data_IF_977366125015
#
_entry.id   IF_977366125015
#
_cell.length_a   1.000
_cell.length_b   1.000
_cell.length_c   1.000
_cell.angle_alpha   90.00
_cell.angle_beta   90.00
_cell.angle_gamma   90.00
#
_symmetry.space_group_name_H-M   'P 1'
#
loop_
_entity.id
_entity.type
_entity.pdbx_description
1 polymer ?
#
# COMPACT_ATOMS: atom_id res chain seq x y z
N UNK A 1 23.51 9.70 -8.74
CA UNK A 1 21.59 10.26 -8.86
C UNK A 1 21.46 9.44 -7.06
N UNK A 2 20.67 10.01 -6.78
CA UNK A 2 19.88 9.56 -5.86
C UNK A 2 18.55 8.97 -6.63
N UNK A 3 17.80 7.85 -6.10
CA UNK A 3 16.98 7.25 -6.62
C UNK A 3 15.95 7.07 -5.90
N UNK A 4 15.44 8.95 -5.93
CA UNK A 4 13.90 8.36 -4.99
C UNK A 4 13.17 8.09 -4.97
N UNK A 5 12.85 6.68 -4.82
CA UNK A 5 11.52 5.19 -5.39
C UNK A 5 11.21 5.77 -3.86
N UNK A 6 10.37 6.58 -3.48
CA UNK A 6 10.03 6.78 -2.37
C UNK A 6 8.06 7.07 -2.61
N UNK A 7 7.13 6.69 -2.03
CA UNK A 7 5.53 6.62 -2.34
C UNK A 7 5.36 6.28 -0.52
N UNK A 8 4.34 7.39 -0.37
CA UNK A 8 3.31 7.33 0.69
C UNK A 8 2.03 6.97 0.67
N UNK A 9 1.52 5.67 1.82
CA UNK A 9 0.52 5.38 1.38
C UNK A 9 -0.51 5.28 2.41
N UNK A 10 -1.53 6.16 2.02
CA UNK A 10 -2.78 6.45 3.21
C UNK A 10 -3.67 5.77 3.33
N UNK A 11 -3.66 4.61 4.44
CA UNK A 11 -4.75 3.61 4.50
C UNK A 11 -5.28 3.94 5.67
N UNK A 12 -6.47 3.75 5.64
CA UNK A 12 -7.82 3.06 6.72
C UNK A 12 -7.28 1.98 7.24
N UNK A 13 -7.28 1.97 8.74
CA UNK A 13 -7.85 0.90 9.44
C UNK A 13 -8.56 0.17 9.55
N UNK A 14 -8.81 -1.09 9.04
CA UNK A 14 -10.03 -1.75 9.82
C UNK A 14 -10.29 -1.93 10.70
N UNK A 15 -9.62 -2.17 11.84
CA UNK A 15 -10.09 -1.92 13.15
C UNK A 15 -10.17 -0.61 14.10
N UNK A 16 -9.69 0.30 13.77
CA UNK A 16 -9.59 1.77 14.57
C UNK A 16 -10.18 3.03 14.00
N UNK A 17 -10.30 2.85 12.12
CA UNK A 17 -11.23 3.79 11.40
C UNK A 17 -9.88 4.96 11.31
N UNK A 18 -8.53 4.99 11.98
CA UNK A 18 -7.89 5.74 11.49
C UNK A 18 -7.06 5.53 10.16
N UNK A 19 -7.00 7.00 9.67
CA UNK A 19 -6.64 7.01 8.11
C UNK A 19 -5.04 7.29 8.71
N UNK A 20 -3.79 6.50 8.98
CA UNK A 20 -2.45 6.80 8.59
C UNK A 20 -1.80 6.83 7.25
N UNK A 21 -0.34 7.77 7.59
CA UNK A 21 0.35 7.66 6.30
C UNK A 21 1.54 7.18 6.37
N UNK A 22 1.78 6.14 6.13
CA UNK A 22 3.20 5.28 5.30
C UNK A 22 3.72 5.37 4.39
N UNK A 23 5.19 6.24 4.70
CA UNK A 23 6.33 5.90 3.76
C UNK A 23 6.75 5.10 3.72
N UNK A 24 6.91 4.74 2.23
CA UNK A 24 7.57 3.40 1.72
C UNK A 24 8.56 3.80 0.84
N UNK A 25 10.10 2.90 0.89
CA UNK A 25 10.97 3.44 -0.01
C UNK A 25 11.44 1.97 -1.00
N UNK A 26 12.09 1.82 -2.25
CA UNK A 26 12.63 0.97 -2.90
C UNK A 26 13.27 0.17 -2.31
N UNK A 27 13.69 1.32 -1.06
CA UNK A 27 15.30 0.24 -0.86
C UNK A 27 14.93 -0.70 0.31
N UNK A 28 13.49 -0.65 1.15
CA UNK A 28 12.96 -1.66 2.12
C UNK A 28 12.58 -2.68 1.52
N UNK A 29 12.48 -2.82 -0.29
CA UNK A 29 12.22 -4.49 -0.90
C UNK A 29 13.93 -4.47 -1.13
N UNK A 30 14.77 -4.36 -0.37
CA UNK A 30 16.18 -5.05 -1.13
C UNK A 30 16.50 -5.63 0.16
N UNK A 31 16.57 -7.15 -0.44
CA UNK A 31 16.68 -8.26 0.49
C UNK A 31 15.51 -8.50 1.22
N UNK A 32 14.52 -7.88 1.28
CA UNK A 32 13.26 -9.07 1.46
C UNK A 32 11.92 -8.56 0.49
N UNK A 33 11.40 -9.75 0.14
CA UNK A 33 10.30 -9.21 -1.06
C UNK A 33 9.24 -8.83 -0.50
N UNK A 34 8.92 -8.34 0.80
CA UNK A 34 7.84 -8.18 1.09
C UNK A 34 7.85 -6.88 2.30
N UNK A 35 7.06 -6.02 2.59
CA UNK A 35 7.07 -4.80 3.60
C UNK A 35 5.41 -4.94 4.06
N UNK A 36 5.34 -4.85 5.90
CA UNK A 36 4.08 -5.32 6.22
C UNK A 36 3.64 -3.61 7.04
N UNK A 37 2.60 -3.10 7.08
CA UNK A 37 1.70 -1.57 7.26
C UNK A 37 1.18 -1.58 8.24
N UNK A 38 2.01 -1.19 10.06
CA UNK A 38 1.52 -1.55 10.88
C UNK A 38 0.13 -0.12 10.98
N UNK A 39 -0.77 -0.23 11.79
CA UNK A 39 -1.35 0.49 12.46
C UNK A 39 -0.87 1.28 13.95
N UNK A 40 -0.73 2.27 14.43
CA UNK A 40 -1.00 2.77 16.05
C UNK A 40 -1.61 1.88 16.88
N UNK A 41 -2.43 1.20 16.35
CA UNK A 41 -2.88 -0.02 17.15
C UNK A 41 -2.52 -1.18 17.26
N UNK A 42 -1.49 -1.53 16.66
CA UNK A 42 -1.05 -2.76 15.92
C UNK A 42 -1.06 -3.62 15.49
N UNK A 43 -2.05 -3.62 14.78
CA UNK A 43 -3.11 -4.30 13.38
C UNK A 43 -2.38 -4.25 12.26
N UNK A 44 -2.12 -5.48 11.62
CA UNK A 44 -1.58 -4.94 10.54
C UNK A 44 -2.92 -4.17 9.12
N UNK A 45 -2.36 -3.58 8.71
CA UNK A 45 -3.29 -2.32 7.57
C UNK A 45 -3.21 -3.64 6.11
N UNK A 46 -2.29 -3.47 5.84
CA UNK A 46 -1.73 -4.02 4.42
C UNK A 46 -0.13 -4.36 4.43
N UNK A 47 -0.21 -5.51 3.76
CA UNK A 47 1.09 -5.97 3.23
C UNK A 47 1.65 -5.69 1.48
N UNK A 48 2.86 -4.95 1.44
CA UNK A 48 3.10 -4.70 -0.23
C UNK A 48 4.08 -5.85 -0.48
N UNK A 49 3.80 -6.36 -1.38
CA UNK A 49 4.45 -7.66 -1.79
C UNK A 49 5.30 -7.63 -2.99
N UNK A 50 6.68 -7.43 -3.10
CA UNK A 50 7.65 -6.92 -4.47
C UNK A 50 7.98 -8.31 -5.20
N UNK A 51 7.46 -8.43 -6.34
CA UNK A 51 7.92 -9.52 -7.53
C UNK A 51 8.78 -9.16 -8.25
N UNK A 52 9.78 -9.24 -7.82
CA UNK A 52 11.43 -9.12 -8.74
C UNK A 52 11.46 -7.68 -8.93
N UNK A 53 10.69 -6.67 -8.22
CA UNK A 53 10.65 -5.17 -8.17
C UNK A 53 10.27 -4.82 -9.62
N UNK A 54 9.61 -5.82 -10.62
CA UNK A 54 8.90 -5.13 -11.58
C UNK A 54 7.51 -5.28 -10.99
N UNK A 55 6.69 -5.61 -10.22
CA UNK A 55 5.43 -6.00 -10.08
C UNK A 55 5.49 -5.73 -8.45
N UNK A 56 4.54 -5.08 -7.91
CA UNK A 56 4.22 -4.58 -6.61
C UNK A 56 2.79 -5.35 -6.46
N UNK A 57 2.40 -6.50 -5.54
CA UNK A 57 1.46 -6.99 -4.93
C UNK A 57 0.78 -5.58 -3.20
N UNK A 58 -0.47 -5.28 -3.80
CA UNK A 58 -0.59 -4.65 -2.18
C UNK A 58 -1.91 -5.68 -1.07
N UNK A 59 -1.26 -6.30 -0.62
CA UNK A 59 -2.84 -6.62 0.23
C UNK A 59 -3.04 -6.17 1.16
N UNK A 60 -4.40 -5.86 1.39
CA UNK A 60 -5.21 -4.79 1.71
C UNK A 60 -6.72 -5.46 2.27
N UNK A 61 -6.57 -5.61 3.92
CA UNK A 61 -8.00 -6.09 4.56
C UNK A 61 -8.63 -4.73 4.84
N UNK A 62 -9.79 -5.16 3.96
CA UNK A 62 -10.79 -4.44 3.77
C UNK A 62 -11.88 -4.93 5.15
N UNK A 63 -12.55 -3.97 5.56
CA UNK A 63 -13.24 -4.42 7.08
C UNK A 63 -14.90 -4.02 6.17
N UNK A 64 -14.77 -3.51 5.06
CA UNK A 64 -16.26 -3.27 4.25
C UNK A 64 -16.67 -4.77 3.82
N UNK A 65 -15.75 -5.21 3.54
CA UNK A 65 -15.93 -6.06 2.34
C UNK A 65 -15.60 -7.17 3.53
N UNK A 66 -15.14 -7.63 4.13
CA UNK A 66 -14.70 -8.27 5.20
C UNK A 66 -13.48 -9.69 4.64
N UNK A 67 -13.03 -9.02 3.11
CA UNK A 67 -11.93 -10.11 2.18
C UNK A 67 -10.93 -8.98 2.20
N UNK A 68 -9.61 -9.97 2.03
CA UNK A 68 -8.81 -9.73 1.56
C UNK A 68 -8.40 -9.29 0.01
N UNK A 69 -8.04 -7.48 -0.60
CA UNK A 69 -7.59 -7.13 -1.85
C UNK A 69 -6.35 -7.02 -2.24
N UNK A 70 -6.40 -7.95 -3.43
CA UNK A 70 -5.25 -8.20 -3.92
C UNK A 70 -4.94 -7.14 -4.82
N UNK A 71 -4.22 -5.52 -4.76
CA UNK A 71 -4.15 -5.36 -5.83
C UNK A 71 -3.08 -5.16 -6.66
N UNK A 72 -2.94 -5.21 -7.70
CA UNK A 72 -1.53 -5.22 -8.29
C UNK A 72 -0.99 -4.23 -9.50
N UNK A 73 -0.13 -3.88 -8.36
CA UNK A 73 0.73 -2.43 -9.54
C UNK A 73 1.65 -3.18 -10.20
N UNK A 74 2.04 -2.67 -11.48
CA UNK A 74 3.69 -2.64 -12.12
C UNK A 74 4.76 -1.13 -11.27
N UNK A 75 5.97 -1.31 -11.33
CA UNK A 75 6.87 -0.65 -10.70
C UNK A 75 6.52 0.84 -11.25
N UNK A 76 6.50 0.97 -12.40
CA UNK A 76 5.79 2.46 -12.92
C UNK A 76 4.90 3.03 -12.22
N UNK A 77 3.63 2.15 -12.19
CA UNK A 77 2.63 2.73 -11.35
C UNK A 77 2.94 3.07 -9.40
N UNK A 78 3.38 2.21 -9.28
CA UNK A 78 3.79 2.22 -7.80
C UNK A 78 4.54 3.08 -7.22
N UNK A 79 5.78 3.29 -7.92
CA UNK A 79 6.94 4.57 -7.94
C UNK A 79 6.12 5.48 -8.72
N UNK A 80 5.66 5.55 -9.15
CA UNK A 80 4.53 6.86 -9.62
C UNK A 80 4.60 8.11 -9.18
N UNK A 81 4.85 9.22 -9.61
CA UNK A 81 4.48 10.43 -8.79
C UNK A 81 3.14 11.33 -9.35
N UNK A 82 2.24 9.94 -9.31
CA UNK A 82 1.02 10.18 -9.53
C UNK A 82 0.21 10.06 -8.32
N UNK A 83 -1.26 10.37 -7.75
CA UNK A 83 -1.80 10.07 -6.73
C UNK A 83 -2.71 8.49 -7.32
N UNK A 84 -2.79 7.31 -6.74
CA UNK A 84 -3.64 6.32 -7.31
C UNK A 84 -4.59 6.34 -6.18
N UNK A 85 -5.99 6.01 -6.49
CA UNK A 85 -6.64 6.20 -5.21
C UNK A 85 -7.01 4.27 -5.51
N UNK A 86 -7.17 3.79 -4.16
CA UNK A 86 -7.24 1.97 -3.97
C UNK A 86 -8.32 2.44 -3.52
N UNK A 87 -9.70 1.87 -4.43
CA UNK A 87 -10.87 1.57 -4.38
C UNK A 87 -11.49 0.19 -3.68
N UNK A 88 -12.03 -0.48 -2.88
CA UNK A 88 -13.11 -1.59 -3.01
C UNK A 88 -13.68 -1.80 -4.31
N UNK A 89 -13.27 -3.01 -4.63
CA UNK A 89 -13.99 -3.23 -6.18
C UNK A 89 -15.63 -4.03 -5.76
N UNK A 90 -16.08 -3.82 -4.73
CA UNK A 90 -17.27 -4.65 -4.04
C UNK A 90 -18.25 -3.32 -3.64
N UNK A 91 -17.69 -2.18 -2.89
CA UNK A 91 -18.51 -1.25 -2.27
C UNK A 91 -18.19 0.08 -2.59
N UNK A 92 -17.22 0.10 -4.07
CA UNK A 92 -17.20 1.26 -4.16
C UNK A 92 -16.65 2.49 -2.95
N UNK A 93 -16.12 1.76 -2.47
CA UNK A 93 -15.60 2.90 -1.18
C UNK A 93 -13.80 2.99 -1.48
N UNK A 94 -13.43 4.18 -0.78
CA UNK A 94 -11.47 4.74 -1.27
C UNK A 94 -11.62 4.16 0.08
N UNK A 95 -10.77 2.69 -0.11
CA UNK A 95 -9.95 2.33 0.83
C UNK A 95 -8.29 2.45 1.47
N UNK A 96 -7.86 3.53 0.77
CA UNK A 96 -6.76 4.57 0.64
C UNK A 96 -5.97 5.42 -0.08
N UNK A 97 -5.14 5.78 -0.04
CA UNK A 97 -4.24 6.34 -1.54
C UNK A 97 -2.41 5.90 -1.51
N UNK A 98 -2.23 6.07 -2.99
CA UNK A 98 -1.23 5.78 -3.09
C UNK A 98 -0.50 6.80 -3.45
N UNK A 99 0.92 7.25 -3.53
CA UNK A 99 1.55 8.33 -4.58
C UNK A 99 2.81 9.32 -3.73
N UNK A 100 2.95 10.36 -4.11
CA UNK A 100 4.74 10.71 -4.01
C UNK A 100 3.74 12.01 -2.52
N UNK A 101 4.48 11.99 -1.36
CA UNK A 101 4.28 12.86 -0.25
C UNK A 101 4.25 14.23 -0.50
#
# INVERSE_FOLDING_TARGET
MLVTANTTLALFCSHCGKLTYHDISIFQFSGNNSVSIYCECGEIKATVISKRHRQYLLHIDCVVCEIKHIIPFSADQFWADEVTRINCSDVTLELGFLGPR
#
